data_IF_618251556789
#
_entry.id   IF_618251556789
#
_cell.length_a   1.000
_cell.length_b   1.000
_cell.length_c   1.000
_cell.angle_alpha   90.00
_cell.angle_beta   90.00
_cell.angle_gamma   90.00
#
_symmetry.space_group_name_H-M   'P 1'
#
loop_
_entity.id
_entity.type
_entity.pdbx_description
1 polymer ?
#
# COMPACT_ATOMS: atom_id res chain seq x y z
N UNK A 1 10.18 12.29 -7.28
CA UNK A 1 10.01 11.24 -6.87
C UNK A 1 9.61 10.07 -7.65
N UNK A 2 10.02 9.04 -7.69
CA UNK A 2 9.31 7.66 -8.58
C UNK A 2 8.56 7.00 -7.90
N UNK A 3 7.67 6.42 -8.80
CA UNK A 3 6.43 4.92 -8.14
C UNK A 3 7.62 3.89 -7.32
N UNK A 4 6.48 3.81 -6.59
CA UNK A 4 7.33 2.23 -5.73
C UNK A 4 6.08 1.47 -5.75
N UNK A 5 6.60 -0.17 -5.81
CA UNK A 5 5.67 -1.03 -5.96
C UNK A 5 6.20 -2.92 -4.92
N UNK A 6 5.37 -2.89 -4.31
CA UNK A 6 5.84 -4.19 -3.37
C UNK A 6 4.51 -4.84 -3.78
N UNK A 7 4.34 -5.79 -4.24
CA UNK A 7 3.71 -7.20 -4.70
C UNK A 7 2.64 -6.08 -5.87
N UNK A 8 1.32 -6.27 -4.81
CA UNK A 8 -0.06 -5.67 -5.25
C UNK A 8 -0.09 -3.99 -4.61
N UNK A 9 0.32 -3.80 -3.99
CA UNK A 9 0.89 -1.94 -3.77
C UNK A 9 2.02 -1.02 -4.62
N UNK A 10 1.23 -0.14 -5.00
CA UNK A 10 1.82 0.98 -5.75
C UNK A 10 1.36 2.32 -5.06
N UNK A 11 2.92 2.54 -4.54
CA UNK A 11 2.84 4.18 -4.15
C UNK A 11 3.00 5.12 -5.16
N UNK A 12 2.34 6.08 -4.92
CA UNK A 12 2.68 7.12 -6.08
C UNK A 12 2.75 8.57 -5.76
N UNK A 13 4.16 9.13 -6.17
CA UNK A 13 4.08 10.56 -5.15
C UNK A 13 2.91 11.87 -5.47
N UNK A 14 2.50 12.78 -4.46
CA UNK A 14 1.63 13.39 -5.04
C UNK A 14 1.85 14.40 -3.40
N UNK A 15 1.68 15.38 -4.32
CA UNK A 15 1.55 16.87 -3.68
C UNK A 15 1.23 17.16 -2.00
N UNK A 16 0.20 16.39 -1.77
CA UNK A 16 -0.69 16.54 -0.53
C UNK A 16 -1.03 15.18 0.08
N UNK A 17 -1.26 15.39 1.27
CA UNK A 17 -1.83 14.33 1.51
C UNK A 17 -3.34 14.49 2.20
N UNK A 18 -4.52 14.16 1.91
CA UNK A 18 -6.00 14.89 2.75
C UNK A 18 -6.05 13.31 3.17
N UNK A 19 -7.48 13.61 3.93
CA UNK A 19 -8.44 12.68 4.49
C UNK A 19 -8.23 12.60 6.08
N UNK A 20 -9.22 12.25 6.77
CA UNK A 20 -8.68 11.24 7.84
C UNK A 20 -7.77 10.58 7.95
N UNK A 21 -7.17 11.45 9.49
CA UNK A 21 -5.95 10.13 9.63
C UNK A 21 -6.57 8.66 10.30
N UNK A 22 -5.96 7.51 10.15
CA UNK A 22 -6.34 6.23 10.81
C UNK A 22 -5.24 5.54 11.62
N UNK A 23 -5.47 4.85 12.08
CA UNK A 23 -4.87 4.72 13.92
C UNK A 23 -3.99 3.60 13.16
N UNK A 24 -3.68 3.52 12.17
CA UNK A 24 -2.66 2.33 11.78
C UNK A 24 -2.12 2.16 10.19
N UNK A 25 -1.17 1.65 10.25
CA UNK A 25 -0.14 1.73 9.16
C UNK A 25 -0.26 0.64 7.94
N UNK A 26 -1.11 0.01 7.70
CA UNK A 26 -1.19 -0.91 6.85
C UNK A 26 -2.37 -0.27 5.99
N UNK A 27 -1.62 -0.31 4.44
CA UNK A 27 -1.73 0.03 3.19
C UNK A 27 -2.63 -0.85 2.67
N UNK A 28 -2.63 -2.18 2.87
CA UNK A 28 -3.17 -3.26 2.04
C UNK A 28 -3.10 -4.09 2.91
N UNK A 29 -4.15 -5.27 3.06
CA UNK A 29 -4.44 -6.66 3.13
C UNK A 29 -4.15 -7.30 2.37
N UNK A 30 -3.00 -8.21 2.36
CA UNK A 30 -2.62 -9.41 0.85
C UNK A 30 -3.56 -10.15 0.33
N UNK A 31 -3.23 -10.78 -0.41
CA UNK A 31 -3.97 -11.90 -1.02
C UNK A 31 -4.30 -13.15 -0.44
N UNK A 32 -3.52 -12.96 0.33
CA UNK A 32 -3.33 -14.58 1.74
C UNK A 32 -3.85 -13.84 2.88
N UNK A 33 -5.27 -14.51 3.36
CA UNK A 33 -5.79 -14.43 4.11
C UNK A 33 -4.47 -14.13 5.69
N UNK A 34 -4.50 -13.02 6.12
CA UNK A 34 -3.22 -12.77 7.08
C UNK A 34 -2.17 -11.95 6.62
N UNK A 35 -1.90 -11.68 5.68
CA UNK A 35 -0.86 -11.05 5.03
C UNK A 35 -1.17 -9.37 5.05
N UNK A 36 0.12 -8.92 5.15
CA UNK A 36 -0.40 -7.58 5.02
C UNK A 36 0.56 -6.37 4.94
N UNK A 37 0.38 -5.49 4.08
CA UNK A 37 1.64 -4.61 3.35
C UNK A 37 1.51 -3.40 4.89
N UNK A 38 2.58 -3.15 5.08
CA UNK A 38 2.18 -2.00 5.94
C UNK A 38 3.78 -1.40 6.72
N UNK A 39 3.71 -0.02 7.12
CA UNK A 39 5.32 0.51 7.27
C UNK A 39 5.11 0.11 8.94
N UNK A 40 6.49 -0.38 8.74
CA UNK A 40 6.56 -1.18 10.39
C UNK A 40 7.89 -0.21 10.81
N UNK A 41 8.53 0.52 10.12
CA UNK A 41 9.72 1.53 10.68
C UNK A 41 9.89 3.00 10.58
N UNK A 42 9.83 3.90 11.16
CA UNK A 42 9.93 5.16 10.76
C UNK A 42 8.91 5.99 11.00
N UNK A 43 8.80 6.98 10.83
CA UNK A 43 7.48 7.92 11.11
C UNK A 43 6.83 8.18 10.12
N UNK A 44 5.50 7.75 10.36
CA UNK A 44 4.58 8.40 9.09
C UNK A 44 3.04 7.96 9.56
N UNK A 45 2.35 8.47 8.55
CA UNK A 45 0.91 9.15 8.77
C UNK A 45 0.00 8.39 7.82
N UNK A 46 -1.05 8.28 8.34
CA UNK A 46 -1.82 7.13 6.71
C UNK A 46 -3.15 7.55 7.15
N UNK A 47 -3.90 7.99 6.02
CA UNK A 47 -5.23 8.74 5.83
C UNK A 47 -5.91 8.45 4.69
N UNK A 48 -7.52 7.95 4.84
CA UNK A 48 -8.19 8.17 3.64
C UNK A 48 -9.06 9.13 3.73
N UNK A 49 -9.67 9.26 2.42
CA UNK A 49 -10.30 10.23 1.73
C UNK A 49 -11.00 9.80 0.42
N UNK A 50 -12.29 9.79 -0.01
CA UNK A 50 -13.12 8.93 -0.84
C UNK A 50 -12.30 7.87 -1.74
N UNK A 51 -12.60 7.03 -0.95
CA UNK A 51 -12.00 5.60 -0.87
C UNK A 51 -10.14 5.18 -1.32
N UNK A 52 -9.68 6.14 -1.06
CA UNK A 52 -7.57 5.71 -1.62
C UNK A 52 -7.54 6.66 0.28
N UNK A 53 -6.22 5.37 0.24
CA UNK A 53 -5.44 5.69 1.47
C UNK A 53 -4.32 6.43 0.92
N UNK A 54 -3.39 7.47 1.88
CA UNK A 54 -2.91 8.30 1.53
C UNK A 54 -1.85 8.16 2.37
N UNK A 55 -0.50 8.13 2.48
CA UNK A 55 0.72 8.16 2.95
C UNK A 55 1.38 9.22 3.33
N UNK A 56 1.80 9.73 4.37
CA UNK A 56 2.30 10.68 4.91
C UNK A 56 4.12 10.01 5.55
N UNK A 57 5.19 10.26 4.81
CA UNK A 57 6.32 9.45 5.51
C UNK A 57 6.85 11.23 5.85
N UNK A 58 7.15 11.35 7.22
CA UNK A 58 7.34 11.90 8.37
C UNK A 58 9.03 11.90 8.33
N UNK A 59 9.26 10.73 8.90
CA UNK A 59 10.90 10.37 8.61
C UNK A 59 11.88 10.44 7.38
N UNK A 60 13.14 10.61 7.46
CA UNK A 60 13.68 10.54 6.05
C UNK A 60 13.18 9.49 5.52
N UNK A 61 13.30 8.06 5.88
CA UNK A 61 12.67 7.07 5.10
C UNK A 61 12.04 6.31 6.08
N UNK A 62 10.80 5.39 5.59
CA UNK A 62 10.14 4.72 6.38
C UNK A 62 10.26 3.31 5.93
N UNK A 63 9.85 2.08 6.22
CA UNK A 63 10.14 0.98 5.92
C UNK A 63 8.81 -0.30 5.76
N UNK A 64 8.62 -0.16 4.35
CA UNK A 64 6.94 -0.68 3.65
C UNK A 64 7.74 -2.73 4.19
N UNK A 65 7.01 -3.10 4.62
CA UNK A 65 6.91 -4.85 4.47
C UNK A 65 5.58 -5.72 4.19
N UNK A 66 6.12 -6.41 3.95
CA UNK A 66 5.21 -7.57 3.36
C UNK A 66 5.95 -8.90 4.11
N UNK A 67 5.07 -9.77 4.75
CA UNK A 67 5.75 -11.04 5.17
C UNK A 67 6.18 -12.54 3.79
N UNK A 68 5.83 -11.89 2.34
CA UNK A 68 6.44 -12.89 1.39
C UNK A 68 7.45 -11.82 0.20
N UNK A 69 7.59 -10.54 0.97
CA UNK A 69 8.16 -9.38 0.18
C UNK A 69 9.69 -9.02 1.27
N UNK A 70 10.77 -8.49 0.36
CA UNK A 70 11.84 -8.06 0.86
C UNK A 70 10.91 -6.44 1.10
N UNK A 71 11.68 -6.22 2.46
CA UNK A 71 11.31 -4.98 2.78
C UNK A 71 11.44 -3.50 1.96
N UNK A 72 10.92 -2.67 1.63
CA UNK A 72 11.26 -1.78 0.64
C UNK A 72 11.54 -0.23 1.61
N UNK A 73 12.35 1.08 1.47
CA UNK A 73 12.57 1.93 1.99
C UNK A 73 12.08 2.89 1.05
N UNK A 74 10.91 3.48 1.61
CA UNK A 74 10.13 4.75 0.84
C UNK A 74 11.07 6.26 1.49
N UNK A 75 11.20 6.76 0.55
CA UNK A 75 11.66 8.40 1.37
C UNK A 75 10.70 9.12 1.66
N UNK A 76 11.23 10.22 2.48
CA UNK A 76 10.57 11.00 3.06
C UNK A 76 9.61 11.44 2.10
N UNK A 77 8.14 12.33 1.95
CA UNK A 77 6.99 12.80 1.45
C UNK A 77 5.71 12.48 1.35
N UNK A 78 5.07 12.85 0.39
CA UNK A 78 3.28 12.13 0.67
C UNK A 78 2.79 11.63 -0.92
N UNK A 79 2.51 10.34 -0.28
CA UNK A 79 2.15 9.17 -1.16
C UNK A 79 0.37 8.51 -1.29
N UNK A 80 0.03 8.45 -2.73
CA UNK A 80 -1.57 8.17 -2.88
C UNK A 80 -0.73 6.19 -2.84
N UNK A 81 -1.58 5.55 -2.21
CA UNK A 81 -1.98 4.04 -2.00
C UNK A 81 -2.90 3.53 -3.55
N UNK A 82 -2.23 3.00 -4.37
CA UNK A 82 -2.92 2.34 -5.18
C UNK A 82 -2.59 0.50 -5.02
N UNK A 83 -3.99 -0.42 -5.03
CA UNK A 83 -4.14 -1.41 -4.91
C UNK A 83 -3.79 -2.00 -6.57
N UNK A 84 -3.04 -2.50 -6.91
CA UNK A 84 -2.92 -3.34 -8.60
C UNK A 84 -3.91 -4.87 -8.11
N UNK A 85 -4.73 -4.83 -8.36
CA UNK A 85 -5.78 -6.34 -8.36
C UNK A 85 -5.03 -6.83 -9.88
N UNK A 86 -4.89 -8.14 -9.92
CA UNK A 86 -5.13 -9.02 -11.48
C UNK A 86 -6.62 -9.00 -11.50
N UNK A 87 -6.88 -8.58 -13.04
CA UNK A 87 -8.05 -8.44 -13.63
C UNK A 87 -8.13 -9.99 -14.22
N UNK A 88 -9.05 -10.57 -13.45
CA UNK A 88 -9.15 -11.99 -14.22
C UNK A 88 -10.99 -11.49 -15.00
N UNK A 89 -10.69 -11.73 -16.68
CA UNK A 89 -11.73 -11.85 -17.38
C UNK A 89 -12.50 -12.58 -17.50
N UNK A 90 -12.34 -13.80 -16.81
CA UNK A 90 -13.26 -14.94 -17.08
C UNK A 90 -13.85 -15.79 -15.80
N UNK A 91 -15.37 -15.50 -15.51
CA UNK A 91 -16.13 -16.16 -14.50
C UNK A 91 -16.20 -17.33 -14.24
N UNK A 92 -16.06 -18.19 -13.41
CA UNK A 92 -16.74 -19.69 -13.25
C UNK A 92 -16.76 -20.71 -14.76
N UNK A 93 -15.81 -21.41 -14.74
CA UNK A 93 -15.24 -22.88 -15.13
C UNK A 93 -15.85 -23.73 -14.15
N UNK A 94 -16.56 -24.39 -14.35
CA UNK A 94 -17.07 -25.82 -14.13
C UNK A 94 -16.23 -26.41 -15.00
N UNK A 95 -15.42 -26.98 -13.89
CA UNK A 95 -14.42 -28.18 -14.52
C UNK A 95 -15.65 -29.88 -13.78
N UNK A 96 -16.21 -30.31 -15.06
CA UNK A 96 -16.02 -31.67 -14.82
C UNK A 96 -15.44 -32.30 -15.30
N UNK A 97 -15.03 -33.07 -14.03
CA UNK A 97 -13.79 -34.05 -14.49
C UNK A 97 -12.87 -33.75 -15.23
#
# INVERSE_FOLDING_TARGET
>A
MKAIRQGDVILLPVQQVDGQKLPHLTLAEGEVTGHKHRISQGQAELSQKDGNLYLRVLSETALLTHEEHQAIPIPQGNWIVKIQREYEPEGWRYVAD
#
